data_IF_311889264732
#
_entry.id   IF_311889264732
#
_cell.length_a   1.000
_cell.length_b   1.000
_cell.length_c   1.000
_cell.angle_alpha   90.00
_cell.angle_beta   90.00
_cell.angle_gamma   90.00
#
_symmetry.space_group_name_H-M   'P 1'
#
loop_
_entity.id
_entity.type
_entity.pdbx_description
1 polymer ?
#
# COMPACT_ATOMS: atom_id res chain seq x y z
N UNK A 1 8.86 -14.04 -10.96
CA UNK A 1 8.85 -14.04 -13.00
C UNK A 1 9.70 -12.02 -12.31
N UNK A 2 10.83 -12.07 -13.00
CA UNK A 2 11.78 -11.00 -12.70
C UNK A 2 11.50 -9.67 -13.36
N UNK A 3 10.33 -9.18 -13.18
CA UNK A 3 9.69 -8.06 -13.71
C UNK A 3 10.53 -6.57 -13.66
N UNK A 4 11.82 -6.05 -14.47
CA UNK A 4 12.33 -5.34 -14.18
C UNK A 4 11.63 -4.33 -15.37
N UNK A 5 11.74 -3.03 -14.59
CA UNK A 5 11.53 -1.73 -15.23
C UNK A 5 12.62 -0.57 -15.11
N UNK A 6 12.70 0.27 -16.04
CA UNK A 6 13.82 1.56 -16.23
C UNK A 6 13.03 2.60 -15.78
N UNK A 7 14.00 3.55 -15.09
CA UNK A 7 13.55 4.42 -14.65
C UNK A 7 13.55 5.62 -16.30
N UNK A 8 12.51 6.56 -16.26
CA UNK A 8 13.08 7.41 -17.90
C UNK A 8 13.16 8.78 -17.09
N UNK A 9 13.53 8.89 -18.38
CA UNK A 9 14.52 10.98 -17.95
C UNK A 9 13.25 11.52 -17.78
N UNK A 10 12.05 10.96 -17.40
CA UNK A 10 10.99 12.32 -16.81
C UNK A 10 10.80 11.40 -15.60
N UNK A 11 11.51 10.61 -14.89
CA UNK A 11 11.50 10.09 -13.73
C UNK A 11 10.37 9.30 -13.10
N UNK A 12 9.89 8.31 -14.38
CA UNK A 12 8.86 7.79 -14.15
C UNK A 12 9.01 6.08 -14.59
N UNK A 13 8.32 5.30 -13.56
CA UNK A 13 8.50 3.95 -13.63
C UNK A 13 7.34 3.20 -14.37
N UNK A 14 7.51 2.35 -15.29
CA UNK A 14 5.94 1.86 -15.87
C UNK A 14 6.53 0.88 -15.32
N UNK A 15 5.18 0.73 -14.91
CA UNK A 15 4.78 -0.99 -13.80
C UNK A 15 4.51 -2.11 -15.05
N UNK A 16 5.43 -2.84 -15.29
CA UNK A 16 5.27 -3.97 -16.13
C UNK A 16 3.97 -4.82 -15.92
N UNK A 17 3.19 -4.93 -17.15
CA UNK A 17 1.68 -5.94 -17.11
C UNK A 17 2.22 -7.25 -16.50
N UNK A 18 2.72 -8.02 -16.08
CA UNK A 18 2.38 -9.08 -15.23
C UNK A 18 2.69 -8.41 -14.00
N UNK A 19 3.27 -7.45 -13.48
CA UNK A 19 2.74 -7.11 -11.74
C UNK A 19 1.56 -6.82 -11.69
N UNK A 20 1.30 -5.70 -12.82
CA UNK A 20 -0.40 -5.19 -12.47
C UNK A 20 -1.39 -6.39 -12.57
N UNK A 21 -1.20 -7.03 -13.41
CA UNK A 21 -2.25 -8.23 -13.80
C UNK A 21 -2.14 -9.67 -12.23
N UNK A 22 -0.78 -9.80 -11.94
CA UNK A 22 -0.58 -10.22 -10.79
C UNK A 22 -0.73 -10.09 -9.46
N UNK A 23 -1.24 -8.97 -9.06
CA UNK A 23 -1.43 -7.38 -7.84
C UNK A 23 -3.24 -6.87 -8.10
N UNK A 24 -3.37 -7.27 -9.31
CA UNK A 24 -4.86 -6.74 -9.67
C UNK A 24 -5.20 -5.08 -9.55
N UNK A 25 -3.78 -4.18 -9.93
CA UNK A 25 -3.79 -2.95 -10.31
C UNK A 25 -4.39 -2.66 -10.86
N UNK A 26 -5.42 -0.88 -10.38
CA UNK A 26 -6.05 -0.30 -11.57
C UNK A 26 -5.32 0.56 -12.15
N UNK A 27 -5.82 1.36 -13.04
CA UNK A 27 -5.45 2.61 -13.64
C UNK A 27 -6.06 4.10 -12.72
N UNK A 28 -5.48 4.63 -11.90
CA UNK A 28 -5.56 5.78 -10.73
C UNK A 28 -5.60 5.14 -9.86
N UNK A 29 -5.20 4.11 -9.39
CA UNK A 29 -5.08 4.00 -7.77
C UNK A 29 -3.68 4.96 -7.21
N UNK A 30 -3.89 5.13 -6.29
CA UNK A 30 -2.47 5.42 -5.65
C UNK A 30 -1.83 4.50 -5.14
N UNK A 31 -0.31 4.28 -4.78
CA UNK A 31 0.60 3.94 -3.95
C UNK A 31 1.23 4.88 -3.33
N UNK A 32 2.03 4.20 -2.16
CA UNK A 32 2.77 4.79 -1.15
C UNK A 32 4.14 4.30 -1.04
N UNK A 33 4.98 5.40 -1.22
CA UNK A 33 6.59 4.40 -1.18
C UNK A 33 6.96 4.60 0.47
N UNK A 34 7.21 3.26 0.47
CA UNK A 34 7.27 2.91 1.92
C UNK A 34 9.05 2.82 1.92
N UNK A 35 9.76 3.03 2.35
CA UNK A 35 11.48 3.33 2.51
C UNK A 35 12.03 1.66 2.84
N UNK A 36 12.91 0.79 2.48
CA UNK A 36 12.84 -0.33 2.88
C UNK A 36 15.08 -0.77 2.52
N UNK A 37 15.80 -0.64 3.24
CA UNK A 37 17.17 -0.49 2.84
C UNK A 37 17.85 0.04 1.78
N UNK A 38 18.07 -0.53 1.00
CA UNK A 38 18.49 0.71 -0.16
C UNK A 38 17.28 0.66 -1.19
N UNK A 39 16.37 0.21 -1.37
CA UNK A 39 15.14 0.21 -1.86
C UNK A 39 14.08 0.86 -1.44
N UNK A 40 12.74 0.61 -2.20
CA UNK A 40 11.49 0.84 -1.64
C UNK A 40 10.11 0.10 -1.77
N UNK A 41 9.72 -0.15 -0.54
CA UNK A 41 7.95 -1.00 -1.21
C UNK A 41 6.96 0.13 -1.88
N UNK A 42 6.77 -0.35 -2.60
CA UNK A 42 5.31 0.21 -3.04
C UNK A 42 3.81 -0.73 -2.86
N UNK A 43 3.28 0.09 -1.93
CA UNK A 43 1.49 -0.65 -1.13
C UNK A 43 0.84 0.51 -2.29
N UNK A 44 -0.55 -0.32 -2.33
CA UNK A 44 -1.16 0.56 -2.96
C UNK A 44 -2.12 1.27 -1.61
N UNK A 45 -2.53 2.88 -1.33
CA UNK A 45 -3.00 2.82 -0.46
C UNK A 45 -4.57 2.46 -0.80
N UNK A 46 -5.37 1.70 0.61
CA UNK A 46 -6.66 1.32 0.28
C UNK A 46 -7.68 2.42 0.44
N UNK A 47 -8.53 2.67 -0.34
CA UNK A 47 -9.52 3.21 0.16
C UNK A 47 -10.65 3.60 0.99
N UNK A 48 -11.44 4.35 1.66
CA UNK A 48 -11.83 4.02 2.79
C UNK A 48 -13.18 2.95 2.75
N UNK A 49 -13.65 2.25 1.92
CA UNK A 49 -14.23 1.50 1.40
C UNK A 49 -13.78 0.32 1.64
N UNK A 50 -12.57 0.53 1.29
CA UNK A 50 -11.59 -0.78 1.36
C UNK A 50 -11.45 -1.30 2.96
N UNK A 51 -11.17 -0.30 3.77
CA UNK A 51 -10.57 -0.76 5.13
C UNK A 51 -12.07 -0.81 6.14
N UNK A 52 -13.24 -1.17 5.17
CA UNK A 52 -14.33 -1.58 5.75
C UNK A 52 -14.32 -2.93 7.01
N UNK A 53 -14.28 -3.00 7.82
CA UNK A 53 -14.15 -4.86 8.01
C UNK A 53 -13.06 -5.06 8.41
N UNK A 54 -11.86 -4.29 8.56
CA UNK A 54 -10.58 -4.71 8.19
C UNK A 54 -10.42 -4.98 9.92
N UNK A 55 -10.49 -4.95 10.74
CA UNK A 55 -10.74 -5.19 12.38
C UNK A 55 -11.67 -5.91 12.63
N UNK A 56 -12.37 -6.70 12.01
CA UNK A 56 -13.95 -7.57 12.18
C UNK A 56 -12.81 -8.63 13.07
N UNK A 57 -13.46 -9.03 14.08
CA UNK A 57 -12.67 -10.04 15.04
C UNK A 57 -11.24 -10.28 15.62
N UNK A 58 -11.07 -8.61 16.01
CA UNK A 58 -9.95 -8.05 16.47
C UNK A 58 -10.14 -7.76 17.90
N UNK A 59 -9.27 -8.49 18.89
CA UNK A 59 -9.48 -8.25 20.34
C UNK A 59 -9.39 -6.53 20.78
N UNK A 60 -10.90 -6.81 21.39
CA UNK A 60 -11.39 -5.36 21.87
C UNK A 60 -10.86 -4.82 23.27
N UNK A 61 -10.12 -6.14 24.10
CA UNK A 61 -10.02 -5.89 25.40
C UNK A 61 -8.50 -5.12 25.39
N UNK A 62 -8.62 -4.00 26.81
CA UNK A 62 -7.50 -3.27 27.00
C UNK A 62 -7.19 -2.50 26.03
N UNK A 63 -8.35 -1.75 24.78
CA UNK A 63 -8.68 -0.82 24.28
C UNK A 63 -8.26 0.68 24.98
N UNK A 64 -7.40 1.46 24.67
CA UNK A 64 -6.96 2.48 25.37
C UNK A 64 -8.53 3.69 24.08
N UNK A 65 -9.57 3.69 25.17
CA UNK A 65 -10.28 4.96 24.81
C UNK A 65 -9.98 6.10 25.64
N UNK A 66 -10.13 7.19 25.10
CA UNK A 66 -9.32 8.28 25.24
C UNK A 66 -9.39 8.64 26.65
N UNK A 67 -9.69 8.57 27.66
CA UNK A 67 -9.76 8.83 29.25
C UNK A 67 -8.16 9.49 29.79
N UNK A 68 -8.08 10.89 29.37
CA UNK A 68 -7.29 12.13 29.72
C UNK A 68 -5.55 11.90 30.49
N UNK A 69 -5.37 12.84 29.69
CA UNK A 69 -4.00 12.99 30.42
C UNK A 69 -3.72 13.94 31.35
N UNK A 70 -3.64 13.94 32.81
CA UNK A 70 -3.27 14.09 34.10
C UNK A 70 -4.58 13.75 34.60
#
# INVERSE_FOLDING_TARGET
MDATATLSSKYQISIPKAVRDEQHWEAGQEFVFIPKGAGVLLMPVPGLKQLAGLASGANSKGYRDRRDRY
#
